data_IF_212050168481
#
_entry.id   IF_212050168481
#
_cell.length_a   1.000
_cell.length_b   1.000
_cell.length_c   1.000
_cell.angle_alpha   90.00
_cell.angle_beta   90.00
_cell.angle_gamma   90.00
#
_symmetry.space_group_name_H-M   'P 1'
#
loop_
_entity.id
_entity.type
_entity.pdbx_description
1 polymer ?
#
# COMPACT_ATOMS: atom_id res chain seq x y z
N UNK A 1 -3.03 -26.23 5.91
CA UNK A 1 -2.39 -25.55 4.83
C UNK A 1 -1.41 -24.96 4.77
N UNK A 2 -0.24 -25.67 3.38
CA UNK A 2 1.29 -25.30 3.62
C UNK A 2 1.29 -23.49 3.08
N UNK A 3 1.89 -22.84 3.66
CA UNK A 3 2.25 -21.31 3.59
C UNK A 3 2.02 -20.64 1.99
N UNK A 4 3.10 -21.98 1.11
CA UNK A 4 3.01 -21.56 0.51
C UNK A 4 1.22 -21.89 -0.80
N UNK A 5 0.68 -22.41 -0.48
CA UNK A 5 -0.74 -22.93 -0.98
C UNK A 5 -1.30 -21.22 -0.78
N UNK A 6 -1.25 -20.79 0.33
CA UNK A 6 -1.66 -19.45 0.95
C UNK A 6 -1.43 -18.09 0.33
N UNK A 7 -0.34 -18.11 -0.05
CA UNK A 7 0.57 -17.36 -1.05
C UNK A 7 -0.23 -17.59 -2.48
N UNK A 8 0.16 -18.52 -2.79
CA UNK A 8 -0.28 -18.96 -4.53
C UNK A 8 -2.22 -18.69 -4.43
N UNK A 9 -2.54 -19.22 -3.32
CA UNK A 9 -4.12 -18.84 -3.25
C UNK A 9 -4.55 -16.83 -2.84
N UNK A 10 -4.23 -16.72 -2.40
CA UNK A 10 -4.05 -15.53 -2.23
C UNK A 10 -3.85 -14.38 -3.62
N UNK A 11 -2.56 -14.89 -4.09
CA UNK A 11 -1.78 -13.85 -5.36
C UNK A 11 -2.99 -14.70 -6.48
N UNK A 12 -3.67 -15.37 -6.83
CA UNK A 12 -4.29 -16.05 -7.39
C UNK A 12 -5.60 -15.37 -7.50
N UNK A 13 -6.32 -15.67 -5.76
CA UNK A 13 -7.11 -14.72 -5.81
C UNK A 13 -7.51 -13.32 -5.83
N UNK A 14 -5.88 -12.33 -5.42
CA UNK A 14 -6.08 -11.04 -5.61
C UNK A 14 -5.93 -10.92 -7.20
N UNK A 15 -5.36 -11.48 -8.14
CA UNK A 15 -5.26 -11.27 -9.36
C UNK A 15 -6.59 -11.39 -10.05
N UNK A 16 -7.12 -12.63 -10.11
CA UNK A 16 -8.77 -12.60 -10.15
C UNK A 16 -9.61 -11.59 -10.07
N UNK A 17 -9.61 -11.16 -8.47
CA UNK A 17 -10.82 -10.00 -8.13
C UNK A 17 -9.81 -8.58 -8.65
N UNK A 18 -8.76 -8.69 -8.93
CA UNK A 18 -7.84 -7.25 -9.71
C UNK A 18 -8.31 -6.99 -11.32
N UNK A 19 -8.69 -8.51 -11.75
CA UNK A 19 -8.47 -8.09 -13.18
C UNK A 19 -9.40 -8.94 -13.86
N UNK A 20 -10.50 -10.11 -13.08
CA UNK A 20 -11.70 -10.64 -14.46
C UNK A 20 -12.63 -10.47 -13.53
N UNK A 21 -12.87 -9.64 -12.14
CA UNK A 21 -14.06 -9.69 -11.58
C UNK A 21 -14.78 -8.00 -12.03
N UNK A 22 -16.19 -8.05 -12.74
CA UNK A 22 -16.54 -6.76 -12.98
C UNK A 22 -16.59 -6.47 -11.69
N UNK A 23 -16.29 -4.59 -11.38
CA UNK A 23 -16.15 -4.31 -9.90
C UNK A 23 -14.47 -4.39 -9.32
N UNK A 24 -13.76 -4.92 -10.19
CA UNK A 24 -12.11 -4.64 -9.90
C UNK A 24 -11.60 -3.12 -8.77
N UNK A 25 -12.62 -2.40 -9.88
CA UNK A 25 -12.63 -0.66 -9.13
C UNK A 25 -12.38 -0.93 -7.50
N UNK A 26 -13.22 -1.88 -6.92
CA UNK A 26 -13.37 -1.60 -5.38
C UNK A 26 -12.13 -2.01 -4.72
N UNK A 27 -11.10 -2.90 -5.44
CA UNK A 27 -10.38 -3.71 -4.83
C UNK A 27 -9.12 -2.88 -4.89
N UNK A 28 -8.77 -2.57 -6.05
CA UNK A 28 -7.17 -2.25 -6.70
C UNK A 28 -7.01 -0.38 -5.79
N UNK A 29 -8.25 0.04 -5.51
CA UNK A 29 -7.72 1.57 -5.18
C UNK A 29 -7.76 2.10 -4.02
N UNK A 30 -7.16 1.16 -3.05
CA UNK A 30 -6.55 0.70 -1.74
C UNK A 30 -4.91 1.25 -2.07
N UNK A 31 -4.42 0.37 -3.15
CA UNK A 31 -3.19 0.78 -3.62
C UNK A 31 -2.67 2.36 -3.95
N UNK A 32 -3.83 2.83 -4.94
CA UNK A 32 -3.76 4.33 -5.38
C UNK A 32 -3.80 5.31 -4.01
N UNK A 33 -5.23 5.48 -3.46
CA UNK A 33 -5.50 5.88 -2.25
C UNK A 33 -4.11 5.92 -1.41
N UNK A 34 -3.30 4.64 -0.70
CA UNK A 34 -1.95 5.00 -0.27
C UNK A 34 -0.92 5.99 -0.98
N UNK A 35 -0.46 5.65 -2.04
CA UNK A 35 0.05 6.51 -3.68
C UNK A 35 0.00 7.93 -3.07
N UNK A 36 -1.46 7.95 -3.98
CA UNK A 36 -1.52 9.68 -3.44
C UNK A 36 -1.85 10.04 -1.91
N UNK A 37 -2.48 9.53 -1.37
CA UNK A 37 -1.85 9.95 0.21
C UNK A 37 -0.41 10.44 0.76
N UNK A 38 0.73 9.11 0.00
CA UNK A 38 1.96 10.00 0.24
C UNK A 38 2.02 11.14 -0.31
N UNK A 39 1.92 11.15 -1.92
CA UNK A 39 2.43 12.89 -2.47
C UNK A 39 1.69 13.77 -1.42
N UNK A 40 0.40 13.57 -1.03
CA UNK A 40 -0.23 14.88 0.02
C UNK A 40 0.68 14.89 1.57
N UNK A 41 1.25 13.53 2.06
CA UNK A 41 1.82 13.82 3.24
C UNK A 41 2.93 14.31 3.12
N UNK A 42 3.88 13.92 2.51
CA UNK A 42 5.28 14.35 1.43
C UNK A 42 5.34 15.56 1.12
N UNK A 43 4.31 16.04 0.80
CA UNK A 43 3.68 17.68 0.44
C UNK A 43 3.79 18.35 1.90
N UNK A 44 2.90 18.23 2.69
CA UNK A 44 2.58 18.59 3.78
C UNK A 44 3.61 18.92 5.20
N UNK A 45 4.27 17.60 4.51
CA UNK A 45 6.02 17.69 5.70
C UNK A 45 6.76 18.76 5.20
N UNK A 46 6.91 19.22 3.70
CA UNK A 46 7.86 20.41 2.85
C UNK A 46 6.79 21.69 2.95
N UNK A 47 5.99 21.55 3.79
CA UNK A 47 5.32 23.02 3.94
C UNK A 47 4.68 23.82 3.18
N UNK A 48 4.03 22.25 2.24
CA UNK A 48 3.43 22.69 1.01
C UNK A 48 2.06 22.58 1.26
N UNK A 49 0.89 22.71 0.05
CA UNK A 49 -0.37 22.86 0.12
C UNK A 49 -0.81 21.68 -0.43
N UNK A 50 -1.77 20.87 -0.16
CA UNK A 50 -2.51 19.88 -0.63
C UNK A 50 -3.96 20.70 -0.80
N UNK A 51 -4.03 20.38 -2.41
CA UNK A 51 -5.47 21.22 -3.09
C UNK A 51 -6.40 20.38 -2.65
N UNK A 52 -6.57 19.24 -3.54
CA UNK A 52 -7.43 17.81 -3.49
C UNK A 52 -6.34 16.64 -4.18
N UNK A 53 -7.68 15.48 -3.49
CA UNK A 53 -6.89 14.33 -4.64
C UNK A 53 -8.23 13.69 -5.05
N UNK A 54 -7.94 13.34 -6.04
CA UNK A 54 -9.17 12.54 -6.73
C UNK A 54 -8.60 11.39 -7.32
N UNK A 55 -9.57 10.60 -6.95
CA UNK A 55 -9.71 8.95 -7.61
C UNK A 55 -10.44 8.86 -8.26
N UNK A 56 -10.13 7.46 -9.18
CA UNK A 56 -10.89 7.80 -10.66
C UNK A 56 -11.24 5.75 -10.51
N UNK A 57 -11.95 5.05 -11.54
CA UNK A 57 -12.72 4.01 -11.46
C UNK A 57 -11.55 3.22 -12.22
N UNK A 58 -10.76 3.87 -13.21
CA UNK A 58 -9.60 3.20 -13.85
C UNK A 58 -8.28 2.97 -13.04
N UNK A 59 -8.62 3.21 -11.23
CA UNK A 59 -7.43 3.01 -10.89
C UNK A 59 -6.87 4.28 -10.73
N UNK A 60 -6.29 5.02 -11.49
CA UNK A 60 -5.83 6.08 -11.61
C UNK A 60 -6.61 6.89 -10.55
N UNK A 61 -5.40 7.84 -10.04
CA UNK A 61 -5.29 8.95 -8.84
C UNK A 61 -4.65 9.77 -8.95
N UNK A 62 -4.84 11.23 -8.88
CA UNK A 62 -4.11 12.28 -8.99
C UNK A 62 -4.68 13.26 -7.44
N UNK A 63 -2.95 13.49 -7.59
CA UNK A 63 -2.77 14.32 -6.02
C UNK A 63 -2.49 16.10 -6.75
N UNK A 64 -3.17 16.80 -6.50
CA UNK A 64 -2.92 18.68 -7.03
C UNK A 64 -2.52 19.04 -5.41
N UNK A 65 -1.26 19.21 -5.57
CA UNK A 65 -0.19 20.24 -4.65
C UNK A 65 -0.11 21.01 -5.42
N UNK A 66 0.97 21.95 -4.66
CA UNK A 66 0.92 23.42 -4.62
C UNK A 66 2.60 23.52 -3.53
N UNK A 67 3.61 23.67 -4.56
CA UNK A 67 4.84 23.48 -3.47
C UNK A 67 5.45 25.18 -4.11
N UNK A 68 5.94 25.65 -2.43
CA UNK A 68 6.45 27.44 -3.24
C UNK A 68 8.22 27.33 -2.97
N UNK A 69 8.67 26.29 -2.12
CA UNK A 69 10.21 26.17 -2.56
C UNK A 69 10.43 25.38 -3.67
N UNK A 70 11.69 25.53 -4.61
CA UNK A 70 11.85 24.62 -5.79
C UNK A 70 12.91 24.02 -5.05
N UNK A 71 12.64 22.22 -5.96
CA UNK A 71 13.13 21.18 -5.54
C UNK A 71 12.16 20.28 -4.68
N UNK A 72 11.83 21.22 -3.89
CA UNK A 72 10.84 20.05 -2.60
C UNK A 72 9.64 18.87 -3.46
N UNK A 73 9.21 19.38 -4.32
CA UNK A 73 8.55 18.93 -5.44
C UNK A 73 9.38 17.45 -5.98
N UNK A 74 10.85 17.17 -5.92
CA UNK A 74 11.16 15.85 -6.25
C UNK A 74 11.11 14.89 -5.20
N UNK A 75 11.23 15.23 -3.88
CA UNK A 75 10.58 14.21 -2.83
C UNK A 75 9.21 14.22 -2.84
N UNK A 76 8.67 14.86 -3.21
CA UNK A 76 6.42 14.52 -3.59
C UNK A 76 6.58 13.91 -4.62
N UNK A 77 7.00 13.70 -5.97
CA UNK A 77 7.45 12.83 -6.43
C UNK A 77 7.94 11.64 -6.91
N UNK A 78 8.60 11.57 -5.48
CA UNK A 78 9.56 10.24 -4.71
C UNK A 78 7.99 9.38 -4.09
N UNK A 79 7.47 9.93 -3.44
CA UNK A 79 6.45 9.65 -2.75
C UNK A 79 5.74 8.57 -2.83
N UNK A 80 4.78 8.57 -3.86
CA UNK A 80 3.77 7.73 -4.20
C UNK A 80 4.27 6.63 -3.92
N UNK A 81 4.86 5.95 -4.95
CA UNK A 81 5.56 4.09 -4.78
C UNK A 81 6.52 3.72 -3.94
N UNK A 82 7.00 5.01 -3.07
CA UNK A 82 7.66 4.47 -2.38
C UNK A 82 7.66 4.26 -0.80
N UNK A 83 5.99 5.45 -0.78
CA UNK A 83 4.87 5.29 0.47
C UNK A 83 4.19 3.68 0.07
N UNK A 84 3.59 3.48 -1.18
CA UNK A 84 2.98 2.43 -1.65
C UNK A 84 3.59 0.90 -1.24
N UNK A 85 4.81 0.94 -1.27
CA UNK A 85 5.46 -0.08 -1.54
C UNK A 85 5.47 -0.31 0.01
N UNK A 86 5.94 0.95 1.13
CA UNK A 86 6.23 0.55 2.07
C UNK A 86 4.96 -0.03 2.85
N UNK A 87 4.04 0.30 2.81
CA UNK A 87 2.63 0.31 3.28
C UNK A 87 2.45 -1.23 2.89
N UNK A 88 2.18 -1.83 1.57
CA UNK A 88 2.57 -3.17 1.73
C UNK A 88 2.89 -4.17 2.96
N UNK A 89 4.39 -3.33 2.67
CA UNK A 89 5.32 -4.54 3.57
C UNK A 89 4.77 -4.21 5.44
N UNK A 90 4.77 -3.04 5.38
CA UNK A 90 4.12 -2.78 7.04
C UNK A 90 2.74 -3.69 7.54
N UNK A 91 1.61 -3.71 5.76
CA UNK A 91 0.49 -4.45 6.34
C UNK A 91 1.13 -6.30 6.69
N UNK A 92 2.13 -7.45 6.12
CA UNK A 92 3.12 -8.32 6.46
C UNK A 92 3.72 -7.93 7.83
N UNK A 93 4.27 -6.56 8.13
CA UNK A 93 4.83 -6.75 9.46
C UNK A 93 3.87 -6.54 10.41
N UNK A 94 2.94 -6.06 10.55
CA UNK A 94 1.86 -6.07 11.54
C UNK A 94 0.75 -7.20 11.47
N UNK A 95 0.54 -8.00 10.23
CA UNK A 95 -0.10 -9.75 10.36
C UNK A 95 1.06 -10.43 11.08
N UNK A 96 2.65 -10.00 10.68
CA UNK A 96 3.73 -11.01 11.83
C UNK A 96 3.79 -10.69 12.87
N UNK A 97 3.18 -9.55 13.67
CA UNK A 97 3.14 -8.97 14.68
C UNK A 97 1.73 -9.66 15.82
N UNK A 98 0.62 -10.26 14.68
CA UNK A 98 -0.36 -10.31 15.31
C UNK A 98 -1.69 -9.49 15.16
N UNK A 99 -0.92 -8.43 14.85
CA UNK A 99 -1.83 -6.51 14.90
C UNK A 99 -2.80 -6.26 13.73
N UNK A 100 -3.35 -7.51 12.97
CA UNK A 100 -3.96 -7.19 11.97
C UNK A 100 -5.33 -6.24 12.36
N UNK A 101 -5.65 -5.94 13.40
CA UNK A 101 -6.85 -4.88 13.68
C UNK A 101 -6.37 -4.00 14.22
N UNK A 102 -4.89 -3.72 14.47
CA UNK A 102 -4.08 -2.56 14.30
C UNK A 102 -3.85 -1.81 12.65
N UNK A 103 -3.94 -3.02 11.74
CA UNK A 103 -3.70 -2.66 9.80
C UNK A 103 -4.93 -2.21 9.66
N UNK A 104 -5.65 -3.05 10.23
CA UNK A 104 -7.30 -2.71 9.35
C UNK A 104 -7.47 -0.79 10.13
N UNK A 105 -7.23 -0.77 11.44
CA UNK A 105 -7.58 1.05 11.70
C UNK A 105 -6.59 1.65 11.03
N UNK A 106 -5.49 1.56 10.64
CA UNK A 106 -4.48 2.63 9.56
C UNK A 106 -4.98 2.42 8.33
N UNK A 107 -5.54 1.51 7.97
CA UNK A 107 -5.84 1.38 6.93
C UNK A 107 -6.87 2.52 6.75
N UNK A 108 -8.02 2.40 7.47
CA UNK A 108 -9.17 2.87 8.08
C UNK A 108 -8.91 4.11 7.84
N UNK A 109 -8.29 4.57 8.66
CA UNK A 109 -7.17 5.82 9.45
C UNK A 109 -7.16 6.56 8.30
N UNK A 110 -6.14 6.16 7.27
CA UNK A 110 -5.89 6.99 6.31
C UNK A 110 -7.13 7.43 5.22
N UNK A 111 -7.53 5.78 4.84
CA UNK A 111 -9.12 6.54 4.09
C UNK A 111 -9.95 7.74 4.86
N UNK A 112 -10.21 7.08 6.04
CA UNK A 112 -10.93 8.65 6.61
C UNK A 112 -10.38 10.23 6.64
N UNK A 113 -9.02 10.28 6.90
CA UNK A 113 -8.08 11.42 6.28
C UNK A 113 -8.56 11.72 5.54
N UNK A 114 -7.84 11.03 4.09
CA UNK A 114 -8.20 11.19 2.91
C UNK A 114 -9.61 11.63 2.33
N UNK A 115 -10.55 10.76 3.03
CA UNK A 115 -12.21 11.36 2.53
C UNK A 115 -12.23 12.67 2.91
N UNK A 116 -12.68 12.70 4.39
CA UNK A 116 -12.81 14.33 5.09
C UNK A 116 -11.78 15.25 4.83
N UNK A 117 -10.31 15.47 4.61
CA UNK A 117 -9.85 16.68 4.39
C UNK A 117 -9.34 16.95 2.47
N UNK A 118 -9.12 16.05 1.60
CA UNK A 118 -8.42 15.92 0.69
C UNK A 118 -8.80 15.66 -0.70
N UNK A 119 -9.87 14.02 -0.63
CA UNK A 119 -10.46 13.30 -1.69
C UNK A 119 -11.81 14.48 -2.08
N UNK A 120 -12.08 15.23 -3.20
CA UNK A 120 -12.97 15.60 -4.24
C UNK A 120 -13.14 14.81 -5.32
N UNK A 121 -13.86 14.10 -5.62
CA UNK A 121 -14.45 13.37 -6.48
C UNK A 121 -15.49 11.76 -5.96
N UNK A 122 -16.66 11.84 -6.94
CA UNK A 122 -17.87 11.18 -6.72
C UNK A 122 -17.36 9.54 -6.11
N UNK A 123 -16.61 9.43 -7.70
CA UNK A 123 -16.19 8.15 -7.20
C UNK A 123 -15.43 7.83 -5.95
N UNK A 124 -14.53 8.38 -6.01
CA UNK A 124 -13.47 8.12 -4.81
C UNK A 124 -14.00 8.48 -3.23
N UNK A 125 -14.89 9.25 -3.58
CA UNK A 125 -15.92 9.63 -2.05
C UNK A 125 -17.17 8.24 -1.48
N UNK A 126 -17.32 7.76 -2.77
CA UNK A 126 -18.25 6.52 -2.85
C UNK A 126 -17.16 5.59 -2.32
N UNK A 127 -16.59 4.97 -2.92
CA UNK A 127 -15.16 3.78 -2.40
C UNK A 127 -14.41 4.12 -1.40
N UNK A 128 -14.32 4.73 -0.75
CA UNK A 128 -13.54 4.98 0.53
C UNK A 128 -14.54 5.84 2.09
N UNK A 129 -15.79 5.58 1.55
CA UNK A 129 -17.20 5.43 2.32
C UNK A 129 -17.08 4.36 2.49
N UNK A 130 -17.30 3.40 1.40
CA UNK A 130 -17.65 2.15 1.40
C UNK A 130 -16.52 0.93 2.43
N UNK A 131 -15.23 1.44 1.94
CA UNK A 131 -14.25 0.99 2.21
C UNK A 131 -14.32 0.94 3.70
N UNK A 132 -14.06 2.15 4.45
CA UNK A 132 -14.27 2.37 5.26
C UNK A 132 -15.55 1.86 6.33
N UNK A 133 -16.44 1.87 5.72
CA UNK A 133 -17.73 0.97 6.52
C UNK A 133 -17.72 -0.37 6.66
N UNK A 134 -16.92 -1.09 5.77
CA UNK A 134 -16.82 -2.47 5.53
C UNK A 134 -15.66 -2.23 6.44
N UNK A 135 -14.45 -2.09 6.58
CA UNK A 135 -13.25 -1.98 7.52
C UNK A 135 -14.36 -1.91 9.01
N UNK A 136 -14.79 -0.95 9.38
CA UNK A 136 -15.78 -0.63 10.39
C UNK A 136 -16.32 -1.91 10.93
N UNK A 137 -17.28 -2.69 9.90
CA UNK A 137 -17.99 -3.53 10.57
C UNK A 137 -17.23 -4.83 10.37
N UNK A 138 -16.09 -5.08 9.38
CA UNK A 138 -15.64 -6.72 10.19
C UNK A 138 -14.47 -6.46 11.55
N UNK A 139 -14.34 -4.88 11.71
CA UNK A 139 -13.69 -4.84 12.87
C UNK A 139 -14.49 -5.05 14.35
N UNK A 140 -15.57 -4.66 13.72
CA UNK A 140 -16.31 -4.47 15.17
C UNK A 140 -17.34 -6.07 15.02
N UNK A 141 -17.61 -6.76 13.85
CA UNK A 141 -18.97 -7.81 14.11
C UNK A 141 -18.04 -9.02 13.32
N UNK A 142 -16.79 -8.49 12.55
CA UNK A 142 -15.98 -10.00 11.81
C UNK A 142 -14.92 -10.56 12.24
N UNK A 143 -14.87 -10.66 14.08
CA UNK A 143 -13.83 -11.10 14.70
C UNK A 143 -13.22 -12.60 13.94
N UNK A 144 -13.89 -13.51 13.19
CA UNK A 144 -13.78 -14.71 12.75
C UNK A 144 -13.27 -14.51 11.47
N UNK A 145 -13.21 -13.61 10.43
CA UNK A 145 -13.02 -13.60 9.29
C UNK A 145 -12.12 -12.35 9.38
N UNK A 146 -11.84 -11.06 10.10
CA UNK A 146 -11.02 -10.13 10.23
C UNK A 146 -9.77 -10.67 9.88
N UNK A 147 -9.15 -11.82 10.32
CA UNK A 147 -7.82 -11.88 9.63
C UNK A 147 -7.61 -12.32 8.68
N UNK A 148 -8.82 -13.24 7.58
CA UNK A 148 -8.67 -13.40 6.52
C UNK A 148 -8.53 -12.14 5.89
N UNK A 149 -9.93 -10.99 5.99
CA UNK A 149 -9.64 -10.10 5.33
C UNK A 149 -8.69 -9.57 5.36
N UNK A 150 -8.16 -9.00 6.39
CA UNK A 150 -6.55 -8.18 6.35
C UNK A 150 -5.67 -8.96 5.64
N UNK A 151 -5.88 -10.17 5.49
CA UNK A 151 -4.71 -10.59 4.37
C UNK A 151 -5.12 -10.64 3.66
N UNK A 152 -6.24 -10.48 2.89
CA UNK A 152 -7.31 -10.17 1.76
C UNK A 152 -6.35 -8.80 0.87
N UNK A 153 -6.51 -7.87 1.64
CA UNK A 153 -6.10 -6.53 1.27
C UNK A 153 -4.65 -6.66 1.36
N UNK A 154 -3.91 -6.88 2.23
CA UNK A 154 -2.19 -7.05 2.08
C UNK A 154 -1.75 -7.60 1.41
N UNK A 155 -2.59 -8.51 0.78
CA UNK A 155 -2.18 -9.38 -0.18
C UNK A 155 -2.63 -8.16 -1.82
N UNK A 156 -3.71 -7.74 -2.06
CA UNK A 156 -4.02 -7.04 -2.75
C UNK A 156 -2.98 -5.74 -2.69
N UNK A 157 -2.64 -5.24 -1.85
CA UNK A 157 -1.64 -3.78 -1.75
C UNK A 157 -0.35 -4.66 -2.00
N UNK A 158 0.01 -5.25 -1.85
CA UNK A 158 1.02 -6.17 -2.14
C UNK A 158 1.44 -6.20 -3.76
N UNK A 159 0.36 -6.86 -4.27
CA UNK A 159 0.22 -6.96 -6.04
C UNK A 159 -0.15 -5.60 -6.90
N UNK A 160 -0.48 -5.09 -6.13
CA UNK A 160 -0.93 -3.40 -6.48
C UNK A 160 0.50 -2.62 -6.73
N UNK A 161 0.66 -2.55 -6.03
CA UNK A 161 2.23 -1.92 -5.51
C UNK A 161 3.61 -1.88 -6.12
N UNK A 162 3.39 -3.42 -6.21
CA UNK A 162 4.52 -3.85 -7.08
C UNK A 162 4.30 -3.81 -9.12
N UNK A 163 2.73 -4.07 -9.00
CA UNK A 163 2.89 -4.28 -10.31
C UNK A 163 2.04 -2.79 -11.05
N UNK A 164 2.11 -1.28 -10.36
CA UNK A 164 2.35 -0.32 -10.77
C UNK A 164 3.45 0.26 -10.61
N UNK A 165 4.40 -0.46 -10.13
CA UNK A 165 6.01 0.12 -9.87
C UNK A 165 6.51 -0.37 -11.02
N UNK A 166 6.12 -1.69 -11.68
CA UNK A 166 6.57 -2.26 -12.84
C UNK A 166 6.19 -1.77 -14.10
N UNK A 167 4.53 -1.34 -14.21
CA UNK A 167 4.81 -1.26 -15.05
C UNK A 167 4.75 0.77 -15.32
N UNK A 168 4.77 1.47 -14.49
CA UNK A 168 6.07 3.17 -14.71
C UNK A 168 7.17 2.73 -14.85
N UNK A 169 7.61 1.57 -14.61
CA UNK A 169 9.47 0.81 -14.54
C UNK A 169 9.14 0.86 -16.74
N UNK A 170 8.33 -0.52 -16.66
CA UNK A 170 8.21 -0.14 -18.35
C UNK A 170 7.83 0.93 -18.81
N UNK A 171 6.78 2.05 -18.39
CA UNK A 171 6.63 2.84 -19.26
C UNK A 171 7.49 4.25 -19.14
N UNK A 172 8.45 3.98 -18.63
CA UNK A 172 9.77 4.88 -18.45
C UNK A 172 10.92 4.55 -19.11
N UNK A 173 10.74 3.57 -19.82
CA UNK A 173 11.58 2.89 -21.02
C UNK A 173 10.91 2.92 -22.32
N UNK A 174 9.68 2.75 -22.67
CA UNK A 174 9.11 2.56 -23.82
C UNK A 174 8.33 3.97 -23.79
N UNK A 175 8.00 4.69 -23.52
CA UNK A 175 6.93 5.93 -23.07
C UNK A 175 7.62 7.18 -22.44
N UNK A 176 8.80 7.65 -22.05
CA UNK A 176 9.41 8.09 -20.76
C UNK A 176 8.20 9.55 -20.08
N UNK A 177 8.17 10.17 -21.43
CA UNK A 177 6.87 11.23 -20.96
C UNK A 177 5.70 11.15 -20.02
N UNK A 178 5.19 9.95 -20.20
CA UNK A 178 3.63 9.36 -19.97
C UNK A 178 4.35 7.96 -18.78
N UNK A 179 5.16 8.24 -18.30
CA UNK A 179 5.70 7.67 -17.01
C UNK A 179 5.66 7.93 -15.61
N UNK A 180 4.08 8.99 -15.77
CA UNK A 180 4.13 9.24 -13.99
C UNK A 180 4.91 10.27 -13.40
N UNK A 181 5.17 9.39 -11.91
CA UNK A 181 6.21 10.36 -11.15
C UNK A 181 7.85 10.19 -11.74
N UNK A 182 8.25 8.91 -12.57
CA UNK A 182 9.33 9.34 -13.14
C UNK A 182 9.23 10.49 -14.32
N UNK A 183 8.14 10.42 -14.76
CA UNK A 183 8.50 12.04 -16.17
C UNK A 183 8.95 12.98 -15.30
N UNK A 184 8.04 13.07 -14.38
CA UNK A 184 7.69 14.41 -13.01
C UNK A 184 9.45 14.51 -12.57
N UNK A 185 10.37 13.52 -11.93
CA UNK A 185 11.52 13.34 -11.13
C UNK A 185 12.52 13.49 -12.63
N UNK A 186 12.73 13.20 -13.99
CA UNK A 186 13.49 13.27 -15.09
C UNK A 186 13.41 15.09 -15.51
N UNK A 187 11.93 15.52 -15.02
CA UNK A 187 12.05 17.11 -15.52
C UNK A 187 12.18 17.62 -14.66
N UNK A 188 12.26 17.49 -13.39
CA UNK A 188 12.86 18.34 -12.22
C UNK A 188 14.60 17.86 -12.03
N UNK A 189 15.22 16.78 -12.52
CA UNK A 189 16.24 16.41 -12.44
C UNK A 189 17.52 16.25 -13.62
N UNK A 190 18.52 15.86 -13.43
CA UNK A 190 19.32 15.36 -13.98
C UNK A 190 19.28 13.84 -15.03
N UNK A 191 18.48 13.17 -14.15
CA UNK A 191 18.80 11.86 -14.12
C UNK A 191 17.08 11.52 -15.29
N UNK A 192 17.54 10.82 -16.56
CA UNK A 192 16.11 10.78 -17.24
C UNK A 192 14.99 9.20 -16.75
N UNK A 193 13.64 9.53 -16.84
CA UNK A 193 12.87 9.11 -16.33
C UNK A 193 13.13 7.29 -16.37
N UNK A 194 13.18 6.75 -17.41
CA UNK A 194 14.33 5.32 -17.11
C UNK A 194 15.00 4.74 -16.21
N UNK A 195 15.75 6.07 -14.82
CA UNK A 195 16.32 5.88 -14.08
C UNK A 195 16.03 5.87 -12.64
N UNK A 196 14.94 6.36 -12.82
CA UNK A 196 13.19 6.54 -11.48
C UNK A 196 12.54 5.70 -11.52
N UNK A 197 12.08 4.79 -12.60
CA UNK A 197 10.60 4.20 -13.57
C UNK A 197 11.81 2.98 -12.69
N UNK A 198 12.62 2.45 -12.78
CA UNK A 198 13.26 1.67 -12.80
C UNK A 198 13.43 1.31 -10.99
N UNK A 199 13.78 2.67 -10.40
CA UNK A 199 14.50 2.94 -9.26
C UNK A 199 12.90 2.50 -8.52
N UNK A 200 11.95 3.05 -8.15
CA UNK A 200 10.35 2.40 -8.19
C UNK A 200 10.53 0.83 -8.26
N UNK A 201 10.41 0.61 -9.40
CA UNK A 201 10.29 -1.32 -9.70
C UNK A 201 11.51 -2.07 -9.02
N UNK A 202 12.15 -1.46 -8.86
CA UNK A 202 13.45 -2.31 -7.81
C UNK A 202 13.09 -2.15 -6.29
N UNK A 203 12.48 -0.97 -5.86
CA UNK A 203 11.98 -0.74 -4.54
C UNK A 203 11.23 -1.43 -4.46
N UNK A 204 9.96 -1.52 -4.99
CA UNK A 204 8.74 -2.31 -4.78
C UNK A 204 9.28 -3.66 -4.57
N UNK A 205 9.83 -4.41 -5.45
CA UNK A 205 10.46 -5.49 -5.74
C UNK A 205 11.07 -6.28 -4.12
N UNK A 206 11.66 -4.85 -4.13
CA UNK A 206 12.72 -5.03 -2.83
C UNK A 206 11.74 -5.30 -1.43
N UNK A 207 10.83 -4.42 -1.30
CA UNK A 207 9.57 -4.65 -0.43
C UNK A 207 8.77 -5.43 -0.15
N UNK A 208 8.54 -6.06 -1.70
CA UNK A 208 7.74 -7.36 -1.41
C UNK A 208 8.44 -8.56 -1.23
N UNK A 209 9.69 -8.55 -1.64
CA UNK A 209 10.71 -9.78 -1.20
C UNK A 209 10.64 -9.88 0.63
N UNK A 210 10.39 -8.49 1.27
CA UNK A 210 10.47 -8.56 2.57
C UNK A 210 9.27 -8.94 3.57
N UNK A 211 8.45 -8.46 2.53
CA UNK A 211 6.67 -8.59 3.13
C UNK A 211 6.31 -10.18 2.92
N UNK A 212 7.10 -10.70 2.01
CA UNK A 212 6.96 -12.30 1.74
C UNK A 212 7.80 -12.75 2.73
N UNK A 213 8.72 -12.65 3.26
CA UNK A 213 9.91 -12.96 3.64
C UNK A 213 9.54 -13.27 5.42
N UNK A 214 8.57 -11.96 5.75
CA UNK A 214 7.40 -11.65 6.91
C UNK A 214 6.82 -12.45 6.97
N UNK A 215 5.32 -12.86 6.00
CA UNK A 215 5.25 -13.82 5.67
C UNK A 215 5.03 -15.31 6.15
N UNK A 216 6.57 -16.14 5.36
CA UNK A 216 7.38 -17.39 5.17
C UNK A 216 7.88 -17.47 6.81
N UNK A 217 8.07 -16.85 7.22
CA UNK A 217 8.94 -16.98 8.51
C UNK A 217 8.49 -17.41 9.84
N UNK A 218 9.37 -18.94 9.87
CA UNK A 218 8.40 -19.36 11.06
C UNK A 218 7.76 -18.54 12.13
N UNK A 219 7.16 -18.50 13.14
CA UNK A 219 7.08 -18.30 14.21
C UNK A 219 8.31 -19.02 15.10
N UNK A 220 9.25 -18.55 15.11
CA UNK A 220 10.82 -19.23 16.03
C UNK A 220 9.88 -19.20 17.86
N UNK A 221 9.83 -20.18 18.03
CA UNK A 221 8.99 -21.19 19.21
C UNK A 221 9.39 -19.84 20.69
N UNK A 222 8.72 -18.26 20.85
CA UNK A 222 8.93 -17.77 21.90
C UNK A 222 8.50 -18.39 22.86
N UNK A 223 8.04 -19.67 22.89
CA UNK A 223 7.23 -20.78 24.11
C UNK A 223 8.04 -21.32 24.59
N UNK A 224 9.50 -21.26 24.53
CA UNK A 224 9.86 -22.50 25.44
C UNK A 224 11.32 -21.90 26.36
N UNK A 225 11.15 -20.55 26.22
CA UNK A 225 11.31 -20.52 27.62
C UNK A 225 10.46 -20.16 28.87
N UNK A 226 9.07 -19.76 28.84
CA UNK A 226 8.53 -20.01 30.00
C UNK A 226 8.08 -21.27 30.73
N UNK A 227 8.11 -23.05 30.07
CA UNK A 227 8.43 -23.76 31.03
C UNK A 227 9.39 -24.04 31.76
N UNK A 228 10.37 -23.64 31.49
CA UNK A 228 11.84 -23.83 32.04
C UNK A 228 11.84 -22.87 33.42
N UNK A 229 11.24 -22.10 33.89
CA UNK A 229 11.14 -21.58 34.74
C UNK A 229 10.25 -21.46 36.28
N UNK A 230 9.50 -22.94 35.94
CA UNK A 230 8.68 -23.41 37.08
C UNK A 230 8.73 -24.58 37.41
N UNK A 231 10.18 -24.84 37.50
CA UNK A 231 10.67 -26.62 37.67
C UNK A 231 11.53 -26.47 38.58
N UNK A 232 11.76 -25.68 39.01
CA UNK A 232 13.44 -25.10 39.95
C UNK A 232 13.41 -24.47 40.94
N UNK A 233 11.68 -24.22 42.03
CA UNK A 233 11.35 -23.69 43.19
C UNK A 233 10.96 -24.75 43.73
N UNK A 234 11.23 -26.25 44.16
CA UNK A 234 10.72 -26.91 44.64
C UNK A 234 12.30 -28.15 44.88
N UNK A 235 13.14 -27.54 45.82
CA UNK A 235 14.01 -28.98 46.56
C UNK A 235 14.33 -27.97 47.85
#
# INVERSE_FOLDING_TARGET
>A
MNKWLKTILFLVGSALMTRFIPFSSLFRNLDTMIHEFGHALVTLLLSGKVLRIELYADHSGVTYSSMLTPGRSILVSLAGYVTASLFAWLLFYLYRKGRHMWGLGIMTGVALVSLLFYVRGEFGMLWLTGFSALNVVIMIFGAKIAKFYYLLLAFLTLEESVVSAMYVGLMSWTQPSRAGDAANLAQQTFLPALFWGTLFALFALWCAKGALTLFFRKESMARTSKSRGLRGRNV
#
